data_IF_785777571831
#
_entry.id   IF_785777571831
#
_cell.length_a   1.000
_cell.length_b   1.000
_cell.length_c   1.000
_cell.angle_alpha   90.00
_cell.angle_beta   90.00
_cell.angle_gamma   90.00
#
_symmetry.space_group_name_H-M   'P 1'
#
loop_
_entity.id
_entity.type
_entity.pdbx_description
1 polymer ?
#
# COMPACT_ATOMS: atom_id res chain seq x y z
N UNK A 1 -3.41 -53.36 10.11
CA UNK A 1 -2.34 -53.65 8.54
C UNK A 1 -3.18 -52.25 7.91
N UNK A 2 -2.27 -51.08 7.86
CA UNK A 2 -3.22 -49.87 7.37
C UNK A 2 -1.89 -49.65 5.74
N UNK A 3 -3.21 -50.18 4.80
CA UNK A 3 -2.60 -49.38 3.51
C UNK A 3 -2.17 -48.20 3.27
N UNK A 4 -0.80 -47.83 3.38
CA UNK A 4 -0.30 -46.64 2.55
C UNK A 4 -0.68 -46.50 1.49
N UNK A 5 -1.67 -45.12 0.91
CA UNK A 5 -1.93 -44.64 -0.31
C UNK A 5 -0.37 -44.05 -1.01
N UNK A 6 -0.35 -44.57 -2.30
CA UNK A 6 0.94 -44.21 -2.95
C UNK A 6 0.58 -43.40 -3.44
N UNK A 7 0.23 -41.69 -3.78
CA UNK A 7 -0.18 -41.20 -4.58
C UNK A 7 1.02 -40.73 -5.56
N UNK A 8 0.76 -41.13 -7.50
CA UNK A 8 1.83 -40.93 -7.68
C UNK A 8 2.23 -39.52 -7.89
N UNK A 9 3.16 -38.81 -7.84
CA UNK A 9 3.48 -37.85 -8.19
C UNK A 9 4.33 -37.89 -9.89
N UNK A 10 2.95 -37.41 -10.68
CA UNK A 10 3.25 -36.97 -12.03
C UNK A 10 4.53 -35.88 -11.95
N UNK A 11 5.50 -36.03 -12.74
CA UNK A 11 6.88 -34.64 -12.91
C UNK A 11 5.82 -33.27 -12.86
N UNK A 12 6.12 -32.80 -11.98
CA UNK A 12 4.72 -31.61 -11.53
C UNK A 12 5.13 -30.97 -9.94
N UNK A 13 5.30 -29.53 -10.20
CA UNK A 13 5.54 -28.47 -8.87
C UNK A 13 4.53 -29.29 -8.13
N UNK A 14 5.44 -29.33 -6.59
CA UNK A 14 4.44 -29.72 -5.29
C UNK A 14 3.46 -28.72 -4.89
N UNK A 15 2.06 -28.99 -4.25
CA UNK A 15 1.65 -27.94 -4.25
C UNK A 15 1.87 -26.92 -3.13
N UNK A 16 2.59 -27.18 -2.08
CA UNK A 16 3.52 -25.79 -1.57
C UNK A 16 4.23 -24.99 -2.42
N UNK A 17 4.90 -25.50 -3.54
CA UNK A 17 5.65 -24.73 -4.74
C UNK A 17 4.75 -24.13 -4.98
N UNK A 18 3.71 -24.19 -5.55
CA UNK A 18 2.75 -23.78 -6.17
C UNK A 18 2.06 -22.55 -5.26
N UNK A 19 1.93 -23.28 -4.40
CA UNK A 19 1.28 -21.98 -3.14
C UNK A 19 2.20 -20.81 -2.96
N UNK A 20 3.53 -21.06 -3.18
CA UNK A 20 4.70 -19.88 -3.29
C UNK A 20 5.08 -19.01 -3.77
N UNK A 21 4.97 -19.41 -5.22
CA UNK A 21 5.15 -19.19 -6.17
C UNK A 21 4.30 -18.25 -6.84
N UNK A 22 2.82 -18.49 -6.27
CA UNK A 22 1.48 -17.76 -6.33
C UNK A 22 1.69 -16.49 -5.91
N UNK A 23 2.22 -17.00 -4.25
CA UNK A 23 2.17 -15.78 -3.18
C UNK A 23 2.99 -14.85 -4.06
N UNK A 24 4.01 -14.83 -4.53
CA UNK A 24 5.36 -14.48 -4.95
C UNK A 24 4.54 -13.96 -6.19
N UNK A 25 4.17 -14.33 -7.23
CA UNK A 25 3.89 -13.50 -8.63
C UNK A 25 2.57 -12.49 -8.49
N UNK A 26 2.06 -12.50 -6.88
CA UNK A 26 1.01 -11.44 -6.85
C UNK A 26 1.16 -9.97 -7.02
N UNK A 27 0.76 -9.33 -7.91
CA UNK A 27 1.03 -8.01 -8.07
C UNK A 27 -0.40 -6.46 -7.59
N UNK A 28 0.17 -5.91 -7.08
CA UNK A 28 -0.77 -4.89 -6.99
C UNK A 28 -0.67 -3.19 -7.81
N UNK A 29 -1.67 -2.54 -8.72
CA UNK A 29 -1.06 -1.47 -8.36
C UNK A 29 -1.50 -0.32 -7.30
N UNK A 30 -0.31 0.69 -7.31
CA UNK A 30 -0.78 2.42 -6.52
C UNK A 30 -1.19 3.39 -6.89
N UNK A 31 -1.91 3.89 -7.04
CA UNK A 31 -2.66 4.98 -6.87
C UNK A 31 -1.72 6.32 -5.88
N UNK A 32 -0.53 7.16 -6.58
CA UNK A 32 0.34 7.89 -5.86
C UNK A 32 -0.69 9.26 -5.94
N UNK A 33 -1.23 9.73 -4.55
CA UNK A 33 -1.44 11.48 -4.72
C UNK A 33 -0.34 11.98 -3.68
N UNK A 34 -0.02 12.86 -4.95
CA UNK A 34 1.88 13.73 -4.25
C UNK A 34 1.17 15.23 -4.90
N UNK A 35 2.25 15.83 -4.11
CA UNK A 35 2.34 17.88 -4.18
C UNK A 35 0.65 18.22 -3.70
N UNK A 36 0.13 17.48 -3.42
CA UNK A 36 -1.33 18.30 -2.77
C UNK A 36 -0.93 18.37 -0.67
N UNK A 37 -1.67 18.30 -0.15
CA UNK A 37 -1.74 18.51 1.40
C UNK A 37 -2.93 17.84 2.01
N UNK A 38 -2.63 17.51 3.59
CA UNK A 38 -3.89 16.73 4.32
C UNK A 38 -4.33 18.54 4.83
N UNK A 39 -5.79 18.68 4.81
CA UNK A 39 -6.58 19.27 5.34
C UNK A 39 -7.63 18.40 7.03
N UNK A 40 -7.59 19.14 7.93
CA UNK A 40 -8.62 18.60 9.30
C UNK A 40 -9.48 19.60 8.87
N UNK A 41 -10.82 18.84 9.02
CA UNK A 41 -12.14 19.37 8.73
C UNK A 41 -12.67 19.91 10.20
N UNK A 42 -13.69 20.41 10.78
CA UNK A 42 -14.13 20.80 12.02
C UNK A 42 -15.09 19.34 12.81
N UNK A 43 -15.34 18.45 11.39
CA UNK A 43 -15.74 17.22 12.22
C UNK A 43 -14.82 15.88 12.64
N UNK A 44 -13.73 16.26 12.24
CA UNK A 44 -12.63 15.94 12.69
C UNK A 44 -12.19 15.03 11.50
N UNK A 45 -12.45 14.87 10.15
CA UNK A 45 -12.22 14.41 9.13
C UNK A 45 -11.08 14.67 8.28
N UNK A 46 -10.25 14.12 7.86
CA UNK A 46 -8.62 14.36 6.95
C UNK A 46 -8.96 14.22 5.52
N UNK A 47 -8.93 15.02 5.00
CA UNK A 47 -8.73 15.14 3.77
C UNK A 47 -7.61 15.66 2.69
N UNK A 48 -7.27 14.57 1.78
CA UNK A 48 -6.02 15.06 0.84
C UNK A 48 -6.61 16.18 -0.03
N UNK A 49 -5.79 17.15 -0.38
CA UNK A 49 -6.50 18.04 -1.26
C UNK A 49 -5.30 18.85 -1.33
N UNK A 50 -5.71 19.10 -3.71
CA UNK A 50 -4.82 19.38 -4.04
C UNK A 50 -3.29 18.46 -4.84
N UNK A 51 -2.85 18.42 -5.80
CA UNK A 51 -1.60 17.51 -6.10
C UNK A 51 -1.98 16.73 -7.62
N UNK A 52 -0.72 16.04 -7.65
CA UNK A 52 -1.40 15.06 -8.90
C UNK A 52 -1.54 14.02 -8.73
N UNK A 53 -1.93 13.13 -9.50
CA UNK A 53 -2.38 11.94 -9.54
C UNK A 53 -0.90 10.95 -9.99
N UNK A 54 -1.16 9.95 -9.90
CA UNK A 54 0.11 9.05 -10.45
C UNK A 54 -0.34 7.49 -10.27
N UNK A 55 -0.16 6.65 -11.45
CA UNK A 55 -0.77 5.14 -11.10
C UNK A 55 0.80 4.60 -11.52
N UNK A 56 1.35 3.96 -10.79
CA UNK A 56 1.82 3.11 -10.46
C UNK A 56 2.12 1.50 -10.40
N UNK A 57 1.83 0.92 -11.92
CA UNK A 57 1.40 -0.25 -11.85
C UNK A 57 2.16 -1.56 -11.22
N UNK A 58 1.73 -2.91 -11.28
CA UNK A 58 2.38 -3.67 -11.20
C UNK A 58 3.65 -4.29 -10.21
N UNK A 59 3.57 -3.60 -9.15
CA UNK A 59 3.96 -4.12 -7.90
C UNK A 59 4.04 -5.42 -7.09
N UNK A 60 4.80 -6.27 -7.04
CA UNK A 60 5.16 -7.01 -6.11
C UNK A 60 4.82 -7.42 -4.95
N UNK A 61 3.62 -8.03 -4.26
CA UNK A 61 2.97 -7.29 -3.08
C UNK A 61 4.60 -7.82 -1.83
N UNK A 62 5.28 -8.93 -2.28
CA UNK A 62 5.99 -9.41 -1.51
C UNK A 62 7.26 -8.55 -1.52
N UNK A 63 7.24 -7.61 -2.42
CA UNK A 63 8.65 -6.78 -2.33
C UNK A 63 8.02 -5.25 -2.08
N UNK A 64 6.97 -5.15 -1.91
CA UNK A 64 6.28 -3.68 -0.94
C UNK A 64 6.72 -3.40 0.03
N UNK A 65 7.76 -2.44 0.81
CA UNK A 65 8.25 -2.40 1.51
C UNK A 65 8.25 -1.28 1.83
N UNK A 66 8.80 -0.15 3.01
CA UNK A 66 9.28 1.02 3.29
C UNK A 66 10.53 1.39 2.20
N UNK A 67 11.35 0.51 2.16
CA UNK A 67 12.92 1.13 1.25
C UNK A 67 12.49 1.05 0.16
N UNK A 68 11.52 0.06 -0.75
CA UNK A 68 10.84 0.65 -1.92
C UNK A 68 9.83 1.60 -2.09
N UNK A 69 9.33 2.24 -1.44
CA UNK A 69 8.37 3.60 -1.24
C UNK A 69 9.39 4.44 -1.68
N UNK A 70 10.44 4.38 -0.34
CA UNK A 70 11.00 5.61 -0.74
C UNK A 70 11.95 5.33 -1.73
N UNK A 71 12.37 4.29 -2.49
CA UNK A 71 13.13 4.41 -3.57
C UNK A 71 12.16 4.77 -5.03
N UNK A 72 11.00 4.52 -4.90
CA UNK A 72 10.11 5.40 -5.58
C UNK A 72 9.96 6.89 -5.09
N UNK A 73 9.47 7.65 -3.93
CA UNK A 73 9.70 8.81 -3.92
C UNK A 73 10.98 9.39 -4.36
N UNK A 74 11.91 9.02 -3.99
CA UNK A 74 13.74 9.25 -4.19
C UNK A 74 13.45 9.76 -6.25
N UNK A 75 12.96 8.52 -6.51
CA UNK A 75 12.80 8.94 -7.92
C UNK A 75 12.09 9.81 -8.46
N UNK A 76 11.05 10.21 -7.73
CA UNK A 76 10.77 11.46 -8.23
C UNK A 76 11.48 13.16 -7.53
N UNK A 77 12.42 12.78 -7.00
CA UNK A 77 13.16 14.04 -6.49
C UNK A 77 12.66 14.38 -5.02
N UNK A 78 12.27 13.10 -4.45
CA UNK A 78 12.05 13.81 -2.57
C UNK A 78 13.14 13.02 -1.66
N UNK A 79 13.41 13.54 -0.77
CA UNK A 79 14.23 13.04 -0.14
C UNK A 79 13.86 12.41 0.80
N UNK A 80 14.31 11.31 1.70
CA UNK A 80 13.94 10.74 2.32
C UNK A 80 14.14 10.94 3.98
N UNK A 81 12.84 10.83 4.89
CA UNK A 81 12.75 11.94 5.46
C UNK A 81 11.62 13.40 5.51
N UNK A 82 11.83 13.79 4.28
CA UNK A 82 10.86 14.69 3.88
C UNK A 82 9.65 14.50 3.86
N UNK A 83 9.02 13.27 3.68
CA UNK A 83 7.50 12.99 2.90
C UNK A 83 6.80 12.14 4.56
N UNK A 84 5.80 11.88 4.51
CA UNK A 84 4.60 10.98 5.11
C UNK A 84 3.85 10.34 4.44
N UNK A 85 3.55 9.19 4.61
CA UNK A 85 2.72 8.63 3.78
C UNK A 85 1.74 7.78 4.27
N UNK A 86 0.32 8.17 3.73
CA UNK A 86 -0.78 7.34 4.35
C UNK A 86 -1.65 7.21 2.57
N UNK A 87 -2.26 5.93 3.59
CA UNK A 87 -3.39 5.71 3.04
C UNK A 87 -5.13 5.48 3.05
N UNK A 88 -5.76 4.98 2.49
CA UNK A 88 -7.37 4.79 3.11
C UNK A 88 -7.47 3.41 2.69
N UNK A 89 -7.45 2.82 3.87
CA UNK A 89 -8.36 0.80 4.12
C UNK A 89 -9.96 1.31 4.66
N UNK A 90 -11.07 1.52 4.19
CA UNK A 90 -11.76 1.72 4.24
C UNK A 90 -12.46 0.65 5.12
N UNK A 91 -12.08 -0.87 5.12
CA UNK A 91 -12.32 -2.10 5.78
C UNK A 91 -11.43 -2.21 7.00
N UNK A 92 -10.37 -0.98 7.25
CA UNK A 92 -9.95 -1.29 8.45
C UNK A 92 -10.05 0.07 9.58
N UNK A 93 -10.11 1.57 8.53
CA UNK A 93 -10.46 2.96 9.17
C UNK A 93 -11.22 3.65 8.16
N UNK A 94 -11.72 4.50 8.69
CA UNK A 94 -12.37 5.13 7.56
C UNK A 94 -12.10 6.45 7.29
N UNK A 95 -10.70 6.54 8.31
CA UNK A 95 -9.93 7.89 8.37
C UNK A 95 -8.77 7.24 7.35
N UNK A 96 -7.81 7.83 7.24
CA UNK A 96 -6.21 7.92 6.83
C UNK A 96 -5.20 7.45 7.98
N UNK A 97 -4.97 6.13 7.18
CA UNK A 97 -3.96 5.40 7.99
C UNK A 97 -2.28 5.55 7.52
N UNK A 98 -1.48 5.82 8.43
CA UNK A 98 0.03 6.19 8.30
C UNK A 98 0.97 4.84 8.24
N UNK A 99 1.29 4.72 7.40
CA UNK A 99 2.43 3.57 6.50
C UNK A 99 3.81 4.06 6.89
N UNK A 100 4.00 3.24 8.27
CA UNK A 100 5.25 3.75 9.50
C UNK A 100 6.39 2.42 8.91
N UNK A 101 5.89 1.40 8.82
CA UNK A 101 6.97 0.47 8.44
C UNK A 101 6.47 -0.66 7.40
N UNK A 102 7.13 -1.86 7.25
CA UNK A 102 7.04 -2.81 6.06
C UNK A 102 6.13 -3.49 6.48
N UNK A 103 5.44 -3.91 7.45
CA UNK A 103 4.50 -4.62 8.07
C UNK A 103 2.69 -3.80 7.56
N UNK A 104 3.08 -2.63 8.33
CA UNK A 104 1.75 -1.93 7.27
C UNK A 104 2.48 -1.82 5.74
N UNK A 105 3.21 -1.83 5.18
CA UNK A 105 3.42 -1.38 4.01
C UNK A 105 2.44 -2.87 3.25
N UNK A 106 3.43 -4.19 3.91
CA UNK A 106 2.96 -5.10 3.21
C UNK A 106 1.17 -5.93 3.22
N UNK A 107 0.30 -4.90 4.47
CA UNK A 107 -0.52 -5.17 4.86
C UNK A 107 -1.61 -4.55 3.92
N UNK A 108 -1.41 -3.35 3.45
CA UNK A 108 -1.80 -2.11 2.20
C UNK A 108 -1.96 -2.66 0.86
N UNK A 109 -0.17 -3.77 0.21
CA UNK A 109 -0.33 -4.17 -1.12
C UNK A 109 -1.14 -5.36 -0.95
N UNK A 110 -1.20 -6.05 0.36
CA UNK A 110 -1.80 -7.28 0.43
C UNK A 110 -3.63 -6.87 0.31
N UNK A 111 -3.82 -6.06 0.77
CA UNK A 111 -5.13 -5.80 0.88
C UNK A 111 -5.81 -5.35 -0.31
N UNK A 112 -4.96 -4.19 -1.06
CA UNK A 112 -5.23 -3.49 -1.99
C UNK A 112 -5.53 -5.11 -3.31
N UNK A 113 -4.42 -6.01 -3.58
CA UNK A 113 -4.45 -7.15 -4.10
C UNK A 113 -5.72 -8.39 -3.76
N UNK A 114 -6.20 -8.60 -2.53
CA UNK A 114 -6.81 -9.40 -1.86
C UNK A 114 -8.67 -8.69 -2.38
N UNK A 115 -8.63 -7.57 -2.71
CA UNK A 115 -10.00 -6.93 -2.88
C UNK A 115 -10.29 -6.61 -3.97
N UNK A 116 -8.95 -6.73 -4.62
CA UNK A 116 -8.82 -6.10 -6.55
C UNK A 116 -9.06 -5.11 -6.66
N UNK A 117 -8.56 -4.25 -5.97
CA UNK A 117 -8.23 -2.57 -5.97
C UNK A 117 -7.38 -2.05 -6.17
N UNK A 118 -7.18 -0.57 -6.79
CA UNK A 118 -6.06 0.28 -6.41
C UNK A 118 -5.79 0.57 -5.43
N UNK A 119 -4.50 0.25 -4.92
CA UNK A 119 -4.18 0.50 -3.25
C UNK A 119 -4.14 2.27 -3.24
N UNK A 120 -4.33 3.03 -2.57
CA UNK A 120 -4.61 4.34 -2.70
C UNK A 120 -3.38 4.75 -1.44
N UNK A 121 -2.31 5.55 -2.28
CA UNK A 121 -1.39 6.52 -1.49
C UNK A 121 -1.54 7.73 -1.11
N UNK A 122 -1.64 8.04 0.10
CA UNK A 122 -0.98 9.57 -0.40
C UNK A 122 0.03 10.21 0.10
N UNK A 123 0.76 11.26 -0.63
CA UNK A 123 2.64 11.55 0.04
C UNK A 123 2.19 13.00 0.62
N UNK A 124 2.32 13.39 1.98
CA UNK A 124 2.26 14.46 2.47
C UNK A 124 4.09 15.05 2.90
N UNK A 125 4.39 15.91 2.04
CA UNK A 125 5.12 16.63 2.10
C UNK A 125 4.97 17.95 2.95
N UNK A 126 6.43 18.44 3.88
CA UNK A 126 6.27 19.24 4.65
C UNK A 126 5.53 19.38 5.82
N UNK A 127 4.91 18.55 6.31
CA UNK A 127 3.83 18.08 7.28
C UNK A 127 4.66 18.61 8.80
N UNK A 128 4.49 20.09 9.10
CA UNK A 128 4.27 21.00 10.45
C UNK A 128 2.95 20.79 10.92
N UNK A 129 2.36 19.66 11.46
CA UNK A 129 1.21 19.85 12.54
C UNK A 129 -0.09 20.17 11.00
N UNK A 130 -0.95 19.07 11.35
CA UNK A 130 -1.77 18.85 10.59
C UNK A 130 -3.11 20.14 11.11
N UNK A 131 -2.55 21.13 10.87
CA UNK A 131 -3.47 22.35 12.00
C UNK A 131 -4.12 23.34 11.07
N UNK A 132 -4.44 23.39 9.63
CA UNK A 132 -5.09 23.99 9.22
C UNK A 132 -6.73 23.71 8.89
N UNK A 133 -7.24 23.78 10.05
CA UNK A 133 -9.23 23.98 10.70
C UNK A 133 -9.78 24.60 9.53
N UNK A 134 -10.45 23.92 8.45
CA UNK A 134 -11.25 24.80 7.36
C UNK A 134 -12.65 24.64 8.09
N UNK A 135 -13.41 25.47 7.66
CA UNK A 135 -14.63 25.39 7.80
C UNK A 135 -15.41 25.44 6.48
N UNK A 136 -15.92 23.82 6.58
CA UNK A 136 -17.00 23.38 6.21
C UNK A 136 -17.96 24.20 5.87
N UNK A 137 -18.52 24.69 4.51
CA UNK A 137 -19.85 25.58 4.27
C UNK A 137 -21.05 25.50 5.07
#
# INVERSE_FOLDING_TARGET
MVQSQWYKVKDGIHPEEEAYESQMSQMFNVVLHHGGGFLRLNDGDTIYRGGVLTIVSGKLIHKWSMVNIHKLEDGRGYIEETFIIWTKILDIDENVFHIRNNDDAYDFAAYACATEVDGEMFVGHDVTGIEVTVKSP
#
